data_IF_572925459356
#
_entry.id   IF_572925459356
#
_cell.length_a   1.000
_cell.length_b   1.000
_cell.length_c   1.000
_cell.angle_alpha   90.00
_cell.angle_beta   90.00
_cell.angle_gamma   90.00
#
_symmetry.space_group_name_H-M   'P 1'
#
loop_
_entity.id
_entity.type
_entity.pdbx_description
1 polymer ?
#
# COMPACT_ATOMS: atom_id res chain seq x y z
N UNK A 1 -9.39 -63.54 -24.78
CA UNK A 1 -10.46 -62.63 -24.72
C UNK A 1 -9.90 -61.58 -25.88
N UNK A 2 -10.88 -61.30 -26.77
CA UNK A 2 -11.13 -60.31 -27.87
C UNK A 2 -10.61 -58.74 -27.28
N UNK A 3 -9.83 -58.00 -26.70
CA UNK A 3 -10.36 -56.69 -27.29
C UNK A 3 -11.28 -55.99 -27.87
N UNK A 4 -12.29 -55.54 -27.56
CA UNK A 4 -13.47 -55.12 -28.18
C UNK A 4 -13.03 -53.47 -28.42
N UNK A 5 -12.54 -53.26 -28.97
CA UNK A 5 -11.91 -51.88 -29.72
C UNK A 5 -12.95 -51.12 -30.56
N UNK A 6 -14.03 -51.08 -29.70
CA UNK A 6 -15.30 -50.73 -30.24
C UNK A 6 -14.98 -48.39 -30.55
N UNK A 7 -13.93 -47.99 -30.31
CA UNK A 7 -13.82 -46.68 -30.01
C UNK A 7 -13.77 -45.68 -31.78
N UNK A 8 -13.77 -46.64 -32.68
CA UNK A 8 -14.38 -46.25 -33.70
C UNK A 8 -15.78 -45.96 -33.94
N UNK A 9 -16.56 -46.97 -33.53
CA UNK A 9 -17.77 -46.76 -33.49
C UNK A 9 -18.66 -45.87 -32.43
N UNK A 10 -17.93 -45.76 -31.17
CA UNK A 10 -18.62 -44.41 -29.96
C UNK A 10 -18.11 -43.44 -30.56
N UNK A 11 -16.93 -43.60 -31.32
CA UNK A 11 -16.72 -41.74 -32.07
C UNK A 11 -17.75 -41.48 -33.31
N UNK A 12 -17.67 -42.57 -34.39
CA UNK A 12 -19.02 -41.91 -35.24
C UNK A 12 -20.45 -42.23 -34.91
N UNK A 13 -20.62 -42.14 -33.46
CA UNK A 13 -22.30 -42.47 -32.69
C UNK A 13 -22.18 -41.15 -32.13
N UNK A 14 -21.27 -40.72 -31.42
CA UNK A 14 -20.95 -39.23 -30.69
C UNK A 14 -20.88 -38.08 -31.64
N UNK A 15 -20.31 -38.40 -32.84
CA UNK A 15 -20.24 -37.15 -34.06
C UNK A 15 -21.52 -37.20 -34.52
N UNK A 16 -22.49 -38.29 -34.84
CA UNK A 16 -23.80 -38.04 -35.31
C UNK A 16 -24.86 -37.52 -34.58
N UNK A 17 -24.52 -37.86 -33.10
CA UNK A 17 -25.54 -37.51 -32.07
C UNK A 17 -25.15 -35.75 -31.68
N UNK A 18 -24.34 -35.11 -31.83
CA UNK A 18 -23.94 -33.66 -32.28
C UNK A 18 -24.32 -32.92 -33.09
N UNK A 19 -24.10 -34.18 -34.45
CA UNK A 19 -24.96 -33.33 -35.83
C UNK A 19 -26.19 -33.16 -35.80
N UNK A 20 -27.11 -34.26 -35.15
CA UNK A 20 -28.56 -34.59 -34.85
C UNK A 20 -29.15 -33.68 -34.29
N UNK A 21 -28.44 -33.00 -33.03
CA UNK A 21 -28.86 -32.11 -31.86
C UNK A 21 -27.89 -30.78 -31.86
N UNK A 22 -27.80 -30.42 -33.11
CA UNK A 22 -27.05 -29.22 -33.30
C UNK A 22 -27.74 -28.20 -32.57
N UNK A 23 -28.80 -27.42 -32.35
CA UNK A 23 -29.56 -26.23 -31.93
C UNK A 23 -29.46 -26.53 -30.24
N UNK A 24 -29.68 -27.64 -29.80
CA UNK A 24 -29.65 -28.32 -28.31
C UNK A 24 -28.29 -28.24 -27.81
N UNK A 25 -27.09 -28.31 -28.67
CA UNK A 25 -26.20 -28.77 -28.28
C UNK A 25 -25.19 -27.09 -28.45
N UNK A 26 -25.55 -26.14 -28.97
CA UNK A 26 -25.53 -24.78 -29.23
C UNK A 26 -26.07 -24.30 -27.93
N UNK A 27 -26.63 -24.32 -27.81
CA UNK A 27 -27.25 -22.99 -26.62
C UNK A 27 -26.46 -24.23 -24.96
N UNK A 28 -26.76 -25.18 -25.27
CA UNK A 28 -25.49 -25.69 -24.16
C UNK A 28 -24.08 -25.10 -24.14
N UNK A 29 -23.44 -24.97 -25.22
CA UNK A 29 -22.56 -24.50 -25.31
C UNK A 29 -22.49 -22.97 -25.16
N UNK A 30 -23.45 -22.05 -25.53
CA UNK A 30 -23.74 -20.35 -25.31
C UNK A 30 -23.57 -20.36 -23.43
N UNK A 31 -24.79 -21.11 -23.28
CA UNK A 31 -24.96 -21.51 -22.06
C UNK A 31 -23.64 -21.41 -20.72
N UNK A 32 -22.49 -22.41 -21.06
CA UNK A 32 -20.98 -23.06 -20.43
C UNK A 32 -20.77 -21.29 -20.59
N UNK A 33 -20.67 -21.01 -21.54
CA UNK A 33 -19.44 -19.77 -22.09
C UNK A 33 -20.03 -18.61 -21.48
N UNK A 34 -21.61 -18.23 -21.45
CA UNK A 34 -21.91 -17.24 -20.17
C UNK A 34 -21.69 -17.52 -18.76
N UNK A 35 -21.81 -19.14 -18.45
CA UNK A 35 -21.42 -19.28 -17.03
C UNK A 35 -19.62 -18.89 -16.46
N UNK A 36 -19.02 -18.92 -17.61
CA UNK A 36 -17.65 -18.98 -17.39
C UNK A 36 -16.90 -17.69 -17.59
N UNK A 37 -17.84 -17.00 -18.65
CA UNK A 37 -18.34 -15.64 -18.39
C UNK A 37 -18.14 -14.59 -16.96
N UNK A 38 -19.26 -15.00 -16.40
CA UNK A 38 -19.77 -14.96 -15.68
C UNK A 38 -18.97 -14.74 -14.19
N UNK A 39 -18.29 -15.37 -14.31
CA UNK A 39 -17.48 -16.30 -13.18
C UNK A 39 -15.99 -15.48 -13.43
N UNK A 40 -15.64 -15.11 -14.25
CA UNK A 40 -14.23 -14.84 -14.90
C UNK A 40 -14.84 -12.99 -14.90
N UNK A 41 -15.95 -12.60 -14.60
CA UNK A 41 -16.26 -11.05 -14.77
C UNK A 41 -16.46 -10.78 -13.11
N UNK A 42 -16.59 -11.76 -12.26
CA UNK A 42 -16.72 -11.44 -10.62
C UNK A 42 -15.20 -11.62 -9.80
N UNK A 43 -14.63 -12.58 -10.49
CA UNK A 43 -13.39 -12.81 -10.11
C UNK A 43 -12.27 -11.65 -10.11
N UNK A 44 -13.02 -11.10 -11.43
CA UNK A 44 -12.42 -10.13 -11.75
C UNK A 44 -12.17 -8.69 -10.99
N UNK A 45 -13.43 -8.57 -11.15
CA UNK A 45 -14.07 -7.56 -10.36
C UNK A 45 -13.63 -7.24 -8.88
N UNK A 46 -13.55 -8.38 -8.38
CA UNK A 46 -13.14 -8.81 -7.30
C UNK A 46 -11.64 -8.23 -6.92
N UNK A 47 -10.79 -8.72 -7.53
CA UNK A 47 -9.42 -8.51 -7.28
C UNK A 47 -9.27 -7.15 -7.93
N UNK A 48 -10.13 -6.38 -9.04
CA UNK A 48 -9.63 -5.09 -9.29
C UNK A 48 -9.99 -4.08 -7.78
N UNK A 49 -11.04 -4.54 -7.11
CA UNK A 49 -11.64 -3.67 -6.15
C UNK A 49 -10.39 -4.00 -5.03
N UNK A 50 -10.37 -5.20 -4.67
CA UNK A 50 -8.60 -5.34 -3.81
C UNK A 50 -7.73 -4.39 -3.86
N UNK A 51 -7.31 -4.49 -4.84
CA UNK A 51 -6.15 -3.52 -5.78
C UNK A 51 -6.75 -2.19 -5.58
N UNK A 52 -7.67 -1.55 -5.86
CA UNK A 52 -8.04 -0.36 -5.76
C UNK A 52 -7.97 0.28 -4.38
N UNK A 53 -8.53 -0.51 -3.23
CA UNK A 53 -8.24 -0.25 -2.29
C UNK A 53 -7.02 -0.09 -1.43
N UNK A 54 -6.26 -1.55 -2.10
CA UNK A 54 -4.81 -1.01 -1.64
C UNK A 54 -4.08 0.47 -2.05
N UNK A 55 -4.31 0.57 -3.43
CA UNK A 55 -3.86 2.12 -4.41
C UNK A 55 -4.42 2.72 -3.83
N UNK A 56 -5.92 3.02 -3.28
CA UNK A 56 -6.42 4.42 -2.65
C UNK A 56 -6.39 4.15 -1.32
N UNK A 57 -5.76 3.78 -0.22
CA UNK A 57 -5.19 3.85 1.06
C UNK A 57 -3.49 3.99 1.08
N UNK A 58 -2.81 4.19 0.10
CA UNK A 58 -1.67 4.37 -0.36
C UNK A 58 -1.40 6.03 -0.89
N UNK A 59 -2.56 6.54 -1.67
CA UNK A 59 -2.71 7.38 -2.28
C UNK A 59 -3.33 8.48 -0.84
N UNK A 60 -4.43 7.76 -0.68
CA UNK A 60 -5.06 9.27 0.32
C UNK A 60 -4.15 8.92 1.90
N UNK A 61 -3.83 7.87 2.31
CA UNK A 61 -3.35 8.09 3.90
C UNK A 61 -1.44 8.31 3.72
N UNK A 62 -1.09 7.94 2.44
CA UNK A 62 0.62 7.58 2.09
C UNK A 62 1.42 6.98 2.89
N UNK A 63 0.67 6.06 3.62
CA UNK A 63 0.79 4.90 4.29
C UNK A 63 0.53 3.62 4.30
N UNK A 64 1.29 2.67 4.64
CA UNK A 64 0.75 0.85 4.82
C UNK A 64 1.15 0.51 5.73
N UNK A 65 0.14 0.74 6.56
CA UNK A 65 0.07 -0.34 8.36
C UNK A 65 -1.48 -0.97 8.56
N UNK A 66 -2.20 -1.55 8.98
CA UNK A 66 -2.98 -2.05 9.66
C UNK A 66 -4.09 -1.84 10.43
N UNK A 67 -2.94 -1.53 11.79
CA UNK A 67 -3.20 -1.06 12.54
C UNK A 67 -2.65 0.40 13.43
N UNK A 68 -3.00 1.39 14.20
CA UNK A 68 -2.21 2.34 14.93
C UNK A 68 -2.38 2.59 15.89
N UNK A 69 -1.73 2.69 17.36
CA UNK A 69 -1.46 2.72 18.88
C UNK A 69 -1.46 4.38 18.56
N UNK A 70 -2.53 5.30 19.24
CA UNK A 70 -2.21 6.98 19.65
C UNK A 70 -2.33 7.53 20.64
N UNK A 71 -2.30 8.45 21.13
CA UNK A 71 -1.94 9.06 21.86
C UNK A 71 -0.60 8.74 23.51
N UNK A 72 0.36 8.63 22.58
CA UNK A 72 1.77 8.52 23.58
C UNK A 72 2.21 6.87 24.43
N UNK A 73 2.30 6.27 23.40
CA UNK A 73 2.76 4.67 24.10
C UNK A 73 4.00 4.84 24.53
N UNK A 74 3.27 3.92 25.73
CA UNK A 74 4.58 3.83 27.01
C UNK A 74 5.15 2.75 26.22
N UNK A 75 6.67 2.47 26.97
CA UNK A 75 7.60 1.43 26.54
C UNK A 75 7.03 -0.07 26.89
N UNK A 76 5.98 -0.23 27.64
CA UNK A 76 5.65 -1.60 28.15
C UNK A 76 4.69 -2.08 26.78
N UNK A 77 4.06 -0.70 26.59
CA UNK A 77 2.85 -1.58 25.35
C UNK A 77 3.87 -1.60 24.05
N UNK A 78 4.15 -0.75 23.85
CA UNK A 78 5.36 -0.84 22.90
C UNK A 78 5.91 -2.43 22.80
N UNK A 79 6.86 -2.68 23.77
CA UNK A 79 6.83 -4.01 24.23
C UNK A 79 6.00 -5.18 23.81
N UNK A 80 4.36 -5.07 24.54
CA UNK A 80 3.45 -6.09 24.51
C UNK A 80 2.98 -6.32 23.00
N UNK A 81 3.22 -5.34 22.16
CA UNK A 81 2.88 -5.11 20.58
C UNK A 81 3.86 -5.78 20.05
N UNK A 82 5.04 -5.55 20.50
CA UNK A 82 6.50 -6.10 19.81
C UNK A 82 6.28 -7.49 19.78
N UNK A 83 5.78 -8.28 20.92
CA UNK A 83 5.60 -9.23 21.37
C UNK A 83 4.65 -10.34 20.71
N UNK A 84 3.72 -9.55 20.12
CA UNK A 84 3.03 -10.17 19.85
C UNK A 84 2.90 -10.75 18.45
N UNK A 85 2.99 -12.26 18.27
CA UNK A 85 3.25 -13.40 17.09
C UNK A 85 2.13 -12.97 15.98
N UNK A 86 1.24 -12.28 16.25
CA UNK A 86 0.76 -11.73 15.00
C UNK A 86 1.18 -10.54 14.43
N UNK A 87 1.85 -10.06 14.92
CA UNK A 87 2.50 -8.36 14.52
C UNK A 87 4.09 -8.76 13.72
N UNK A 88 3.57 -8.56 12.41
CA UNK A 88 4.74 -8.80 11.23
C UNK A 88 5.85 -7.48 11.84
N UNK A 89 5.17 -6.14 12.11
CA UNK A 89 6.26 -4.81 11.91
C UNK A 89 5.63 -4.28 12.74
N UNK A 90 6.56 -3.67 13.90
CA UNK A 90 6.46 -2.29 14.36
C UNK A 90 7.09 -1.54 14.00
N UNK A 91 6.70 0.02 13.78
CA UNK A 91 7.05 0.75 13.05
C UNK A 91 6.71 2.22 14.65
N UNK A 92 7.46 3.21 14.49
CA UNK A 92 7.58 4.28 15.42
C UNK A 92 7.44 5.63 14.95
N UNK A 93 6.51 6.30 15.01
CA UNK A 93 6.46 7.52 14.60
C UNK A 93 6.34 8.28 15.38
N UNK A 94 6.96 9.54 15.68
CA UNK A 94 6.50 10.72 16.93
C UNK A 94 6.23 12.14 16.21
N UNK A 95 5.11 12.51 16.52
CA UNK A 95 4.60 13.61 16.17
C UNK A 95 5.15 15.40 16.91
N UNK A 96 6.07 16.22 16.03
CA UNK A 96 6.09 17.42 17.15
C UNK A 96 5.58 18.68 16.35
N UNK A 97 5.11 19.68 16.68
CA UNK A 97 4.78 21.04 15.98
C UNK A 97 6.79 21.96 16.06
N UNK A 98 6.75 22.71 15.17
CA UNK A 98 7.52 23.62 15.25
C UNK A 98 7.16 24.23 13.93
N UNK A 99 8.48 25.56 13.97
CA UNK A 99 8.68 26.98 12.91
C UNK A 99 9.47 26.52 12.16
N UNK A 100 9.37 27.15 10.68
CA UNK A 100 9.93 27.85 10.20
C UNK A 100 10.09 29.24 9.55
N UNK A 101 10.30 30.36 10.56
CA UNK A 101 10.68 31.48 10.85
C UNK A 101 9.29 31.89 11.65
N UNK A 102 8.02 32.44 11.59
CA UNK A 102 7.02 32.92 12.46
C UNK A 102 5.78 31.62 11.59
N UNK A 103 5.96 30.57 10.83
CA UNK A 103 5.01 29.99 10.48
C UNK A 103 5.03 28.33 11.03
N UNK A 104 3.68 27.68 11.03
CA UNK A 104 3.93 26.63 12.06
C UNK A 104 4.06 25.33 10.89
N UNK A 105 4.84 24.29 11.33
CA UNK A 105 5.02 23.71 10.16
C UNK A 105 5.22 22.30 11.05
N UNK A 106 4.79 20.77 10.78
CA UNK A 106 4.74 19.67 11.50
C UNK A 106 6.26 18.70 11.59
N UNK A 107 7.00 18.24 12.06
CA UNK A 107 8.15 17.51 12.43
C UNK A 107 7.63 15.77 12.75
N UNK A 108 7.81 15.42 11.95
CA UNK A 108 7.51 14.00 12.58
C UNK A 108 9.04 13.12 12.49
N UNK A 109 9.25 12.56 13.21
CA UNK A 109 9.96 11.63 13.21
C UNK A 109 9.54 10.22 13.08
N UNK A 110 10.40 9.33 12.24
CA UNK A 110 10.20 8.30 12.03
C UNK A 110 11.32 7.22 12.42
N UNK A 111 11.29 5.95 12.75
CA UNK A 111 11.88 4.86 12.63
C UNK A 111 12.33 3.78 11.30
N UNK A 112 13.21 3.50 11.13
CA UNK A 112 13.35 2.43 10.22
C UNK A 112 12.78 1.71 9.81
N UNK A 113 12.09 0.78 10.57
CA UNK A 113 10.71 -0.21 10.09
C UNK A 113 9.40 1.07 10.21
N UNK A 114 9.20 2.11 10.44
CA UNK A 114 8.38 2.91 10.00
C UNK A 114 8.33 3.48 8.70
N UNK A 115 9.47 3.86 8.20
CA UNK A 115 10.12 4.90 7.08
C UNK A 115 10.02 3.46 6.10
N UNK A 116 10.40 2.51 6.19
CA UNK A 116 11.02 1.51 5.05
C UNK A 116 9.60 0.68 4.33
N UNK A 117 9.11 0.57 5.42
CA UNK A 117 7.79 -0.26 5.35
C UNK A 117 6.41 0.27 5.37
N UNK A 118 6.31 1.17 6.13
CA UNK A 118 4.95 1.94 6.02
C UNK A 118 4.84 3.09 5.58
N UNK A 119 5.82 4.30 5.31
CA UNK A 119 5.59 5.31 4.49
C UNK A 119 6.35 5.08 3.18
N UNK A 120 7.74 4.79 3.44
CA UNK A 120 8.36 4.74 1.50
C UNK A 120 7.55 3.97 0.82
N UNK A 121 6.65 3.08 0.78
CA UNK A 121 5.93 2.57 -0.25
C UNK A 121 4.85 3.61 -0.79
N UNK A 122 4.17 4.50 -0.07
CA UNK A 122 3.17 5.48 -0.14
C UNK A 122 4.30 6.63 -1.27
N UNK A 123 5.83 6.96 -1.08
CA UNK A 123 6.13 8.07 -1.93
C UNK A 123 6.27 7.58 -3.36
N UNK A 124 5.72 8.76 -3.80
CA UNK A 124 5.36 8.40 -5.71
C UNK A 124 6.83 8.81 -5.97
N UNK A 125 7.57 10.05 -5.12
CA UNK A 125 8.75 10.81 -5.78
C UNK A 125 9.86 11.54 -4.80
N UNK A 126 11.19 11.06 -4.86
CA UNK A 126 11.89 11.65 -3.79
C UNK A 126 13.24 11.96 -4.54
N UNK A 127 13.45 13.05 -3.69
CA UNK A 127 14.78 13.87 -4.55
C UNK A 127 15.97 13.29 -3.36
N UNK A 128 17.08 12.95 -3.52
CA UNK A 128 18.14 12.20 -2.13
C UNK A 128 18.00 11.06 -1.94
N UNK A 129 17.93 11.45 -0.38
CA UNK A 129 18.15 9.99 0.77
C UNK A 129 17.56 10.09 1.87
N UNK A 130 16.97 9.57 2.63
CA UNK A 130 16.76 9.46 3.97
C UNK A 130 17.59 10.27 5.09
N UNK A 131 16.96 11.27 6.40
CA UNK A 131 18.05 11.62 7.22
C UNK A 131 18.74 10.54 7.77
N UNK A 132 19.90 10.36 7.85
CA UNK A 132 20.54 9.97 8.87
C UNK A 132 21.51 9.99 9.87
N UNK A 133 21.38 11.13 9.94
CA UNK A 133 21.72 11.99 11.67
C UNK A 133 20.54 13.07 12.15
N UNK A 134 20.49 13.28 13.07
CA UNK A 134 19.57 14.57 13.90
C UNK A 134 19.93 15.77 13.21
N UNK A 135 20.71 16.03 12.69
CA UNK A 135 20.50 17.60 11.80
C UNK A 135 20.29 17.59 10.08
N UNK A 136 19.71 16.38 9.81
CA UNK A 136 19.24 16.26 8.68
C UNK A 136 17.52 15.86 8.77
N UNK A 137 16.94 16.89 7.54
CA UNK A 137 15.54 16.65 7.72
C UNK A 137 15.49 16.64 5.69
N UNK A 138 14.13 15.88 5.47
CA UNK A 138 13.48 15.89 4.75
C UNK A 138 12.43 16.58 4.94
N UNK A 139 12.22 17.34 3.34
CA UNK A 139 11.11 17.86 3.17
C UNK A 139 10.37 18.25 2.12
N UNK A 140 8.83 17.90 2.11
CA UNK A 140 8.16 17.91 1.37
C UNK A 140 7.95 18.98 0.40
N UNK A 141 7.81 18.70 -1.28
CA UNK A 141 7.96 19.59 -2.08
C UNK A 141 6.85 20.64 -1.80
N UNK A 142 5.26 20.46 -1.45
CA UNK A 142 4.61 20.90 -0.54
C UNK A 142 4.72 22.22 0.32
N UNK A 143 5.12 21.45 1.28
CA UNK A 143 6.33 22.34 2.15
C UNK A 143 6.80 23.58 1.21
N UNK A 144 7.47 23.18 0.72
CA UNK A 144 8.73 24.25 -0.18
C UNK A 144 7.94 25.19 -0.97
N UNK A 145 6.78 24.89 -1.41
CA UNK A 145 5.84 25.67 -2.26
C UNK A 145 5.41 27.02 -1.19
N UNK A 146 4.43 26.49 -0.46
CA UNK A 146 3.88 27.06 0.97
C UNK A 146 4.92 28.04 1.46
N UNK A 147 5.81 27.54 1.75
CA UNK A 147 6.75 28.75 2.03
C UNK A 147 7.67 29.35 1.57
N UNK A 148 7.35 29.09 0.48
CA UNK A 148 8.09 30.29 -0.74
C UNK A 148 9.58 30.34 -0.79
N UNK A 149 9.94 28.87 -0.25
CA UNK A 149 11.65 28.13 -0.52
C UNK A 149 11.82 26.77 -1.23
N UNK A 150 11.34 27.51 -2.56
CA UNK A 150 11.12 26.53 -3.94
C UNK A 150 12.85 26.97 -4.41
N UNK A 151 13.23 27.84 -3.69
CA UNK A 151 14.72 27.85 -4.04
C UNK A 151 15.83 27.14 -3.58
N UNK A 152 15.89 27.01 -2.17
CA UNK A 152 16.54 25.47 -1.61
C UNK A 152 16.61 24.33 -2.26
N UNK A 153 17.54 24.02 -2.50
CA UNK A 153 18.17 22.40 -3.00
C UNK A 153 18.51 21.66 -1.78
N UNK A 154 18.70 20.47 -2.31
CA UNK A 154 19.28 19.13 -1.16
C UNK A 154 20.97 19.86 -1.11
N UNK A 155 20.98 19.72 0.32
CA UNK A 155 22.34 20.02 1.23
C UNK A 155 22.44 21.57 1.58
N UNK A 156 21.13 22.56 1.44
CA UNK A 156 20.99 23.61 2.33
C UNK A 156 20.49 23.51 3.48
N UNK A 157 20.89 24.50 3.97
CA UNK A 157 20.04 24.35 5.57
C UNK A 157 19.08 25.45 5.53
N UNK A 158 18.51 24.85 6.62
CA UNK A 158 16.62 25.38 7.08
C UNK A 158 17.10 25.09 8.37
N UNK A 159 16.52 26.95 9.01
CA UNK A 159 16.72 26.80 9.97
C UNK A 159 15.31 26.64 10.78
N UNK A 160 15.11 25.72 11.96
CA UNK A 160 13.78 25.30 12.05
C UNK A 160 14.29 25.42 14.32
N UNK A 161 12.70 26.15 14.27
CA UNK A 161 12.70 26.02 15.70
C UNK A 161 11.38 24.97 16.18
N UNK A 162 11.71 24.27 17.42
CA UNK A 162 10.81 23.65 18.14
C UNK A 162 10.75 23.34 19.50
N UNK A 163 9.65 23.31 19.77
CA UNK A 163 9.54 22.84 21.84
C UNK A 163 9.65 21.28 21.89
N UNK A 164 10.51 21.28 22.84
CA UNK A 164 10.81 20.26 23.51
C UNK A 164 9.86 19.92 24.61
N UNK A 165 9.77 18.49 24.86
CA UNK A 165 8.88 17.93 25.73
C UNK A 165 8.85 18.26 27.18
N UNK A 166 9.83 18.98 27.72
CA UNK A 166 10.31 19.99 28.62
C UNK A 166 10.07 21.82 28.60
N UNK A 167 9.52 21.81 27.76
CA UNK A 167 9.18 23.39 27.32
C UNK A 167 10.23 23.71 26.66
N UNK A 168 11.45 23.75 26.52
CA UNK A 168 12.72 24.30 26.48
C UNK A 168 12.60 24.52 24.44
N UNK A 169 12.40 25.78 24.40
CA UNK A 169 12.90 26.04 22.85
C UNK A 169 14.24 25.71 22.09
N UNK A 170 14.22 25.02 21.01
CA UNK A 170 15.25 24.96 20.29
C UNK A 170 15.17 24.90 19.01
N UNK A 171 16.59 25.99 18.89
CA UNK A 171 16.39 26.62 17.00
C UNK A 171 18.07 25.68 16.30
N UNK A 172 17.37 25.31 15.63
CA UNK A 172 18.50 24.37 14.48
C UNK A 172 18.68 24.69 13.34
N UNK A 173 19.64 24.97 12.95
CA UNK A 173 20.17 25.06 11.68
C UNK A 173 19.81 23.79 10.48
#
# INVERSE_FOLDING_TARGET
MLKNNNQAVIRKMAVRSIRSNRKKNSLYLVAIVLAVLMLFTVMQTGASYMHMQYVWRLHSVGELYDGILMGGVTKEQEETVKADPGIEVVGITEFMLGNIGEKNISIIYEDKNYREKMHQPGILHQEGRYPETADEVMVTKTLLEKRKLENLTIGDTLLLSYQKKDGTQVEKP
#
